data_IF_210397006179
#
_entry.id   IF_210397006179
#
_cell.length_a   1.000
_cell.length_b   1.000
_cell.length_c   1.000
_cell.angle_alpha   90.00
_cell.angle_beta   90.00
_cell.angle_gamma   90.00
#
_symmetry.space_group_name_H-M   'P 1'
#
loop_
_entity.id
_entity.type
_entity.pdbx_description
1 polymer ?
#
# COMPACT_ATOMS: atom_id res chain seq x y z
N UNK A 1 -41.86 -8.75 -12.90
CA UNK A 1 -40.61 -8.02 -13.40
C UNK A 1 -40.01 -9.08 -12.72
N UNK A 2 -39.07 -9.69 -14.28
CA UNK A 2 -38.59 -10.48 -14.28
C UNK A 2 -37.04 -10.51 -13.88
N UNK A 3 -36.56 -11.05 -12.61
CA UNK A 3 -35.11 -10.54 -12.15
C UNK A 3 -34.68 -11.67 -12.66
N UNK A 4 -33.63 -11.00 -13.98
CA UNK A 4 -32.45 -11.87 -14.28
C UNK A 4 -31.53 -12.33 -13.30
N UNK A 5 -31.11 -13.65 -13.19
CA UNK A 5 -30.25 -14.40 -12.68
C UNK A 5 -29.19 -14.04 -12.42
N UNK A 6 -28.54 -13.13 -11.35
CA UNK A 6 -26.78 -12.74 -11.60
C UNK A 6 -25.93 -13.65 -12.06
N UNK A 7 -25.55 -13.57 -12.85
CA UNK A 7 -23.94 -14.51 -13.40
C UNK A 7 -23.77 -14.77 -12.27
N UNK A 8 -23.04 -16.07 -12.57
CA UNK A 8 -22.10 -16.80 -11.97
C UNK A 8 -20.66 -15.97 -11.85
N UNK A 9 -20.20 -15.34 -10.57
CA UNK A 9 -19.17 -14.46 -10.94
C UNK A 9 -18.00 -15.51 -11.01
N UNK A 10 -18.03 -16.92 -11.26
CA UNK A 10 -16.57 -17.77 -11.38
C UNK A 10 -16.52 -17.59 -12.96
N UNK A 11 -17.41 -17.29 -13.60
CA UNK A 11 -17.58 -17.39 -15.09
C UNK A 11 -17.69 -16.23 -15.85
N UNK A 12 -17.59 -15.02 -15.07
CA UNK A 12 -17.70 -13.63 -15.58
C UNK A 12 -16.87 -13.27 -16.63
N UNK A 13 -15.56 -14.15 -16.43
CA UNK A 13 -14.57 -13.12 -18.11
C UNK A 13 -13.93 -14.62 -18.19
N UNK A 14 -14.83 -15.77 -18.76
CA UNK A 14 -14.63 -16.58 -19.17
C UNK A 14 -14.54 -16.81 -20.79
N UNK A 15 -13.10 -17.26 -21.01
CA UNK A 15 -11.83 -16.80 -22.01
C UNK A 15 -11.57 -15.56 -22.32
N UNK A 16 -12.18 -14.19 -21.62
CA UNK A 16 -10.93 -13.21 -21.98
C UNK A 16 -9.48 -13.37 -21.61
N UNK A 17 -8.73 -12.64 -22.50
CA UNK A 17 -7.37 -12.40 -22.10
C UNK A 17 -7.02 -11.23 -21.80
N UNK A 18 -6.19 -11.40 -20.31
CA UNK A 18 -6.09 -10.36 -19.82
C UNK A 18 -4.31 -9.95 -19.44
N UNK A 19 -3.44 -8.72 -19.87
CA UNK A 19 -2.71 -8.06 -19.43
C UNK A 19 -2.44 -7.44 -18.42
N UNK A 20 -1.88 -8.24 -17.06
CA UNK A 20 -1.89 -7.41 -15.99
C UNK A 20 0.07 -6.24 -16.00
N UNK A 21 -0.09 -5.19 -16.09
CA UNK A 21 1.52 -4.43 -16.02
C UNK A 21 1.73 -3.80 -14.40
N UNK A 22 2.41 -4.59 -14.04
CA UNK A 22 2.88 -3.66 -12.33
C UNK A 22 4.29 -3.80 -12.39
N UNK A 23 5.24 -3.38 -12.35
CA UNK A 23 6.86 -3.00 -11.97
C UNK A 23 6.93 -3.93 -11.78
N UNK A 24 6.88 -4.80 -10.31
CA UNK A 24 7.35 -5.64 -9.74
C UNK A 24 6.59 -6.80 -9.25
N UNK A 25 6.84 -7.73 -9.25
CA UNK A 25 5.81 -9.53 -8.88
C UNK A 25 5.92 -9.13 -7.27
N UNK A 26 5.36 -10.49 -6.63
CA UNK A 26 5.23 -10.93 -5.19
C UNK A 26 6.10 -10.94 -5.05
N UNK A 27 7.08 -12.15 -5.72
CA UNK A 27 8.10 -12.19 -5.29
C UNK A 27 9.65 -11.48 -5.36
N UNK A 28 9.45 -10.26 -5.84
CA UNK A 28 10.52 -9.60 -6.38
C UNK A 28 11.59 -9.49 -4.69
N UNK A 29 12.81 -9.17 -4.70
CA UNK A 29 13.21 -8.60 -3.40
C UNK A 29 12.86 -7.44 -2.80
N UNK A 30 12.11 -6.67 -2.87
CA UNK A 30 11.51 -5.20 -2.60
C UNK A 30 10.20 -5.09 -2.53
N UNK A 31 9.36 -6.19 -2.62
CA UNK A 31 7.82 -6.73 -3.07
C UNK A 31 7.37 -5.93 -1.36
N UNK A 32 5.75 -5.47 -1.82
CA UNK A 32 5.22 -5.10 -0.22
C UNK A 32 3.97 -5.10 -0.94
N UNK A 33 3.29 -3.73 -0.43
CA UNK A 33 1.27 -4.26 -0.61
C UNK A 33 0.74 -3.74 -1.71
N UNK A 34 1.44 -3.45 -2.59
CA UNK A 34 1.26 -2.60 -3.80
C UNK A 34 1.42 -3.79 -5.01
N UNK A 35 2.27 -4.62 -4.67
CA UNK A 35 2.67 -5.59 -5.64
C UNK A 35 1.82 -7.48 -4.94
N UNK A 36 0.93 -7.22 -3.44
CA UNK A 36 0.47 -8.21 -3.10
C UNK A 36 -1.05 -7.13 -3.69
N UNK A 37 -1.03 -6.26 -3.49
CA UNK A 37 -2.44 -5.80 -4.34
C UNK A 37 -3.02 -6.35 -5.72
N UNK A 38 -1.67 -6.17 -6.89
CA UNK A 38 -1.74 -6.41 -8.20
C UNK A 38 -1.75 -7.72 -8.36
N UNK A 39 -1.27 -8.79 -7.28
CA UNK A 39 -1.38 -10.03 -7.40
C UNK A 39 -2.42 -10.72 -7.06
N UNK A 40 -3.58 -10.08 -6.11
CA UNK A 40 -4.55 -10.50 -5.69
C UNK A 40 -5.67 -9.93 -7.11
N UNK A 41 -5.68 -9.03 -7.51
CA UNK A 41 -6.34 -8.79 -8.24
C UNK A 41 -5.92 -9.39 -9.74
N UNK A 42 -4.71 -9.72 -9.44
CA UNK A 42 -4.68 -11.12 -10.98
C UNK A 42 -5.32 -12.46 -10.92
N UNK A 43 -5.24 -12.92 -9.34
CA UNK A 43 -5.86 -13.78 -9.32
C UNK A 43 -6.93 -13.96 -9.34
N UNK A 44 -7.95 -13.12 -8.75
CA UNK A 44 -9.60 -12.64 -8.96
C UNK A 44 -9.94 -13.42 -10.61
N UNK A 45 -9.38 -12.17 -11.54
CA UNK A 45 -9.54 -12.34 -12.72
C UNK A 45 -9.56 -13.46 -13.27
N UNK A 46 -8.46 -14.58 -12.96
CA UNK A 46 -7.98 -15.83 -13.23
C UNK A 46 -9.02 -17.03 -12.76
N UNK A 47 -9.96 -16.33 -11.13
CA UNK A 47 -10.66 -17.36 -10.78
C UNK A 47 -12.06 -17.59 -11.28
N UNK A 48 -12.52 -15.58 -11.74
CA UNK A 48 -13.31 -15.35 -13.10
C UNK A 48 -13.33 -15.91 -14.32
N UNK A 49 -12.27 -16.87 -14.26
CA UNK A 49 -12.28 -17.59 -15.79
C UNK A 49 -11.42 -17.28 -17.08
N UNK A 50 -10.79 -15.76 -16.78
CA UNK A 50 -9.87 -15.07 -17.31
C UNK A 50 -8.13 -15.65 -17.93
N UNK A 51 -8.09 -15.73 -18.70
CA UNK A 51 -6.50 -15.93 -19.44
C UNK A 51 -5.58 -14.66 -18.72
N UNK A 52 -4.74 -14.73 -17.96
CA UNK A 52 -4.38 -14.00 -17.65
C UNK A 52 -2.50 -13.91 -17.07
N UNK A 53 -2.12 -13.06 -18.21
CA UNK A 53 -0.72 -12.63 -17.96
C UNK A 53 -0.27 -11.61 -17.30
N UNK A 54 0.58 -11.83 -16.32
CA UNK A 54 0.82 -11.00 -15.21
C UNK A 54 2.43 -10.35 -15.81
N UNK A 55 2.49 -9.13 -16.05
CA UNK A 55 4.05 -9.01 -16.53
C UNK A 55 4.23 -8.12 -15.58
N UNK A 56 5.66 -7.72 -15.91
CA UNK A 56 6.82 -7.94 -14.88
C UNK A 56 8.33 -7.19 -15.21
N UNK A 57 8.46 -6.64 -13.99
CA UNK A 57 10.14 -6.22 -14.43
C UNK A 57 10.67 -7.81 -13.78
N UNK A 58 12.45 -8.00 -13.88
CA UNK A 58 13.18 -9.07 -14.41
C UNK A 58 13.90 -8.81 -12.76
N UNK A 59 13.93 -9.34 -11.86
CA UNK A 59 14.70 -8.89 -10.68
C UNK A 59 15.93 -10.55 -10.82
N UNK A 60 17.26 -10.10 -10.43
CA UNK A 60 18.13 -10.81 -10.31
C UNK A 60 17.86 -12.33 -9.63
N UNK A 61 18.43 -12.99 -10.40
CA UNK A 61 18.15 -14.72 -9.91
C UNK A 61 16.74 -15.26 -10.50
N UNK A 62 15.93 -14.80 -10.58
CA UNK A 62 14.52 -14.92 -11.39
C UNK A 62 14.34 -15.26 -12.68
N UNK A 63 13.82 -16.38 -13.08
CA UNK A 63 12.88 -16.59 -14.04
C UNK A 63 12.69 -15.38 -15.14
N UNK A 64 12.32 -16.12 -16.47
CA UNK A 64 11.79 -15.22 -17.66
C UNK A 64 10.38 -15.13 -17.31
N UNK A 65 9.85 -16.32 -16.78
CA UNK A 65 8.19 -16.89 -17.07
C UNK A 65 8.26 -17.91 -15.80
N UNK A 66 7.07 -17.90 -15.08
CA UNK A 66 6.60 -19.03 -14.56
C UNK A 66 5.28 -19.22 -14.00
N UNK A 67 4.60 -19.95 -13.72
CA UNK A 67 3.03 -19.74 -13.45
C UNK A 67 3.07 -20.02 -11.79
N UNK A 68 1.86 -19.59 -11.33
CA UNK A 68 1.31 -19.55 -10.04
C UNK A 68 -0.31 -18.98 -10.29
N UNK A 69 -0.80 -20.41 -9.67
CA UNK A 69 -2.55 -20.16 -9.27
C UNK A 69 -3.03 -20.10 -10.57
N UNK A 70 -2.25 -20.45 -11.46
CA UNK A 70 -3.14 -20.54 -13.02
C UNK A 70 -2.63 -18.86 -13.62
N UNK A 71 -2.07 -18.35 -13.46
CA UNK A 71 -1.72 -16.79 -13.18
C UNK A 71 -0.38 -17.66 -14.33
N UNK A 72 -0.56 -16.79 -15.61
CA UNK A 72 1.12 -16.60 -16.05
C UNK A 72 1.65 -15.64 -15.52
N UNK A 73 2.97 -15.54 -15.18
CA UNK A 73 3.74 -14.51 -15.17
C UNK A 73 4.96 -14.40 -15.94
N UNK A 74 4.85 -13.24 -16.80
CA UNK A 74 6.02 -12.75 -17.57
C UNK A 74 7.16 -11.54 -17.73
N UNK A 75 8.28 -12.23 -17.02
CA UNK A 75 9.34 -11.36 -16.95
C UNK A 75 10.24 -10.70 -17.84
N UNK A 76 10.18 -9.09 -18.20
CA UNK A 76 10.71 -8.26 -19.04
C UNK A 76 11.68 -7.17 -18.62
N UNK A 77 12.45 -6.92 -19.86
CA UNK A 77 13.44 -5.95 -18.57
C UNK A 77 13.90 -6.31 -17.50
N UNK A 78 14.35 -5.03 -16.97
CA UNK A 78 15.03 -5.00 -15.28
C UNK A 78 14.01 -4.16 -14.70
N UNK A 79 14.69 -3.41 -14.10
CA UNK A 79 14.10 -2.47 -13.28
C UNK A 79 13.69 -1.08 -14.25
N UNK A 80 14.67 -0.82 -15.13
CA UNK A 80 14.64 0.62 -15.52
C UNK A 80 14.28 0.25 -16.64
N UNK A 81 14.50 -1.34 -17.20
CA UNK A 81 14.23 -1.51 -18.77
C UNK A 81 12.62 -1.23 -18.94
N UNK A 82 12.23 -1.85 -17.80
CA UNK A 82 10.45 -2.42 -17.99
C UNK A 82 9.53 -2.16 -18.78
N UNK A 83 9.32 -0.83 -18.50
CA UNK A 83 8.63 0.38 -19.01
C UNK A 83 8.68 -0.18 -20.71
N UNK A 84 9.88 0.14 -21.76
CA UNK A 84 9.78 -0.08 -22.51
C UNK A 84 9.92 -1.21 -23.42
N UNK A 85 10.37 -2.28 -22.52
CA UNK A 85 9.84 -3.78 -22.65
C UNK A 85 8.59 -4.09 -22.98
N UNK A 86 7.72 -3.92 -21.86
CA UNK A 86 6.61 -4.37 -22.03
C UNK A 86 5.49 -3.42 -23.04
N UNK A 87 5.85 -2.07 -23.69
CA UNK A 87 5.11 -1.43 -24.52
C UNK A 87 5.63 -2.21 -25.47
N UNK A 88 6.94 -2.90 -26.08
CA UNK A 88 7.63 -3.15 -27.03
C UNK A 88 6.73 -4.81 -27.17
N UNK A 89 6.60 -5.69 -26.28
CA UNK A 89 5.90 -6.62 -26.19
C UNK A 89 4.43 -6.70 -26.49
N UNK A 90 3.63 -5.60 -25.66
CA UNK A 90 2.32 -5.27 -26.02
C UNK A 90 2.45 -4.60 -27.63
N UNK A 91 2.98 -4.05 -28.28
CA UNK A 91 2.48 -3.28 -29.55
C UNK A 91 3.41 -4.79 -30.04
N UNK A 92 4.14 -5.87 -30.06
CA UNK A 92 4.56 -7.10 -30.83
C UNK A 92 3.17 -8.25 -30.47
N UNK A 93 1.89 -8.32 -29.57
CA UNK A 93 0.98 -8.61 -29.66
C UNK A 93 -0.18 -8.38 -30.31
N UNK A 94 0.10 -7.23 -30.77
CA UNK A 94 -0.99 -6.08 -31.48
C UNK A 94 -0.21 -6.52 -32.98
N UNK A 95 0.34 -6.45 -33.26
CA UNK A 95 0.95 -6.37 -34.60
C UNK A 95 0.66 -7.95 -35.26
N UNK A 96 1.26 -9.26 -34.14
CA UNK A 96 0.62 -10.32 -34.60
C UNK A 96 -0.89 -10.98 -34.46
N UNK A 97 -1.85 -9.81 -34.05
CA UNK A 97 -3.34 -9.95 -33.72
C UNK A 97 -3.67 -10.82 -32.91
N UNK A 98 -2.68 -11.08 -31.68
CA UNK A 98 -3.01 -11.62 -30.41
C UNK A 98 -3.14 -10.55 -29.33
N UNK A 99 -3.31 -9.31 -29.21
CA UNK A 99 -3.72 -8.36 -28.74
C UNK A 99 -4.62 -9.00 -27.63
N UNK A 100 -4.61 -8.59 -26.11
CA UNK A 100 -5.40 -8.79 -24.94
C UNK A 100 -6.54 -8.16 -25.18
N UNK A 101 -7.42 -8.57 -24.50
CA UNK A 101 -9.09 -8.20 -24.79
C UNK A 101 -9.39 -6.95 -23.41
N UNK A 102 -8.51 -6.95 -22.49
CA UNK A 102 -8.33 -5.86 -22.04
C UNK A 102 -6.84 -5.80 -21.07
N UNK A 103 -6.28 -4.67 -20.71
CA UNK A 103 -5.15 -4.26 -20.07
C UNK A 103 -5.25 -3.41 -19.07
N UNK A 104 -4.92 -4.07 -17.65
CA UNK A 104 -4.98 -3.60 -16.40
C UNK A 104 -3.68 -2.98 -16.02
N UNK A 105 -3.35 -1.62 -15.57
CA UNK A 105 -2.15 -0.91 -16.07
C UNK A 105 -2.18 -0.11 -14.21
N UNK A 106 -1.23 -1.09 -13.80
CA UNK A 106 -1.01 -0.80 -12.33
C UNK A 106 0.24 0.52 -12.28
N UNK A 107 -0.22 1.50 -11.40
CA UNK A 107 0.36 2.69 -11.18
C UNK A 107 0.98 2.30 -9.80
N UNK A 108 2.35 2.26 -10.50
CA UNK A 108 3.25 2.35 -8.73
C UNK A 108 4.67 2.90 -8.95
N UNK A 109 4.28 4.49 -9.36
CA UNK A 109 5.45 5.57 -9.74
C UNK A 109 4.92 6.37 -10.74
N UNK A 110 5.47 5.55 -11.94
CA UNK A 110 4.30 6.05 -13.20
C UNK A 110 3.74 4.66 -13.77
N UNK A 111 2.75 4.44 -14.30
CA UNK A 111 2.19 3.41 -15.38
C UNK A 111 2.94 3.68 -16.72
N UNK A 112 2.55 1.93 -17.27
CA UNK A 112 3.14 1.70 -18.27
C UNK A 112 2.85 2.55 -19.62
N UNK A 113 2.04 3.68 -19.35
CA UNK A 113 1.43 4.14 -20.52
C UNK A 113 1.03 3.12 -21.70
N UNK A 114 0.23 2.21 -21.67
CA UNK A 114 -0.23 1.37 -22.47
C UNK A 114 -1.00 1.28 -23.80
N UNK A 115 -2.21 2.50 -23.09
CA UNK A 115 -2.79 3.21 -24.14
C UNK A 115 -1.68 3.73 -25.65
N UNK A 116 -0.69 3.93 -25.26
CA UNK A 116 0.44 4.74 -26.42
C UNK A 116 0.57 3.55 -27.45
N UNK A 117 0.36 2.31 -27.09
CA UNK A 117 0.44 1.12 -27.97
C UNK A 117 -0.60 0.37 -28.26
N UNK A 118 -1.43 0.46 -27.13
CA UNK A 118 -3.02 -0.21 -27.38
C UNK A 118 -4.45 0.26 -28.35
N UNK A 119 -4.93 -0.40 -29.22
CA UNK A 119 -5.81 -0.56 -29.46
C UNK A 119 -6.98 0.55 -28.66
N UNK A 120 -7.55 1.59 -29.66
CA UNK A 120 -8.67 2.23 -29.12
C UNK A 120 -9.59 1.18 -28.62
N UNK A 121 -9.95 0.37 -29.26
CA UNK A 121 -11.04 -0.66 -28.91
C UNK A 121 -10.27 -1.56 -27.79
N UNK A 122 -9.64 -1.42 -27.09
CA UNK A 122 -8.35 -2.01 -26.11
C UNK A 122 -9.55 -1.50 -24.72
N UNK A 123 -9.84 -2.23 -23.69
CA UNK A 123 -9.89 -1.05 -22.59
C UNK A 123 -9.24 -1.47 -21.93
N UNK A 124 -8.50 -0.32 -21.33
CA UNK A 124 -7.60 -0.17 -19.83
C UNK A 124 -8.12 0.43 -18.68
N UNK A 125 -7.69 -0.86 -17.78
CA UNK A 125 -7.86 -0.11 -16.62
C UNK A 125 -6.63 0.18 -15.91
N UNK A 126 -6.85 1.60 -15.27
CA UNK A 126 -5.48 2.39 -14.77
C UNK A 126 -5.91 2.07 -13.22
N UNK A 127 -4.63 1.36 -12.26
CA UNK A 127 -4.82 1.60 -11.01
C UNK A 127 -3.81 2.36 -10.59
N UNK A 128 -4.10 3.31 -9.66
CA UNK A 128 -3.48 4.27 -8.73
C UNK A 128 -3.06 3.91 -7.34
N UNK A 129 -2.00 3.84 -6.97
CA UNK A 129 -1.32 3.83 -5.65
C UNK A 129 -1.82 4.68 -5.01
N UNK A 130 -1.16 5.49 -5.31
CA UNK A 130 -0.90 7.52 -4.77
C UNK A 130 -0.41 8.23 -6.01
N UNK A 131 -0.15 9.35 -5.64
CA UNK A 131 0.24 10.38 -5.61
C UNK A 131 1.81 10.50 -5.80
N UNK A 132 2.80 10.75 -6.81
CA UNK A 132 4.23 10.45 -6.61
C UNK A 132 5.01 11.51 -6.72
N UNK A 133 4.46 12.95 -6.45
CA UNK A 133 4.91 14.64 -7.07
C UNK A 133 6.09 14.22 -6.01
N UNK A 134 5.96 14.13 -4.89
CA UNK A 134 7.27 14.38 -3.44
C UNK A 134 8.19 13.32 -3.70
N UNK A 135 7.65 12.24 -3.74
CA UNK A 135 8.51 10.93 -3.67
C UNK A 135 9.31 11.05 -4.87
N UNK A 136 9.22 11.67 -6.08
CA UNK A 136 10.46 11.64 -7.14
C UNK A 136 11.43 12.50 -6.72
N UNK A 137 10.95 13.86 -5.88
CA UNK A 137 12.50 14.53 -5.63
C UNK A 137 13.38 14.09 -4.43
N UNK A 138 12.60 13.30 -3.43
CA UNK A 138 12.74 12.75 -2.77
C UNK A 138 13.99 11.49 -3.09
N UNK A 139 13.43 10.77 -4.28
CA UNK A 139 14.04 9.25 -4.45
C UNK A 139 15.02 9.56 -6.11
N UNK A 140 14.93 10.95 -6.43
CA UNK A 140 15.64 10.63 -7.36
C UNK A 140 16.52 12.10 -7.79
N UNK A 141 17.69 12.44 -8.82
CA UNK A 141 17.68 13.07 -9.15
C UNK A 141 17.16 14.39 -10.31
N UNK A 142 17.72 15.47 -9.93
CA UNK A 142 16.50 16.54 -10.53
C UNK A 142 16.19 16.46 -12.08
N UNK A 143 16.78 15.99 -12.86
CA UNK A 143 16.06 15.52 -14.19
C UNK A 143 15.18 14.59 -14.45
N UNK A 144 15.65 13.37 -13.54
CA UNK A 144 14.81 12.50 -13.48
C UNK A 144 13.36 12.20 -12.86
N UNK A 145 14.01 13.43 -11.57
CA UNK A 145 12.36 13.70 -10.41
C UNK A 145 11.14 14.60 -11.56
N UNK A 146 11.74 15.43 -12.45
CA UNK A 146 11.02 16.42 -13.26
C UNK A 146 10.29 15.85 -14.17
N UNK A 147 11.11 14.84 -14.65
CA UNK A 147 10.49 13.99 -15.95
C UNK A 147 9.61 12.96 -15.25
N UNK A 148 9.64 12.73 -13.94
CA UNK A 148 8.30 11.47 -13.41
C UNK A 148 7.27 12.50 -13.68
N UNK A 149 7.35 13.78 -11.82
CA UNK A 149 6.46 15.32 -12.19
C UNK A 149 5.75 15.21 -13.51
N UNK A 150 6.58 15.29 -14.64
CA UNK A 150 5.86 15.94 -15.94
C UNK A 150 4.64 14.33 -16.30
N UNK A 151 5.28 13.95 -16.26
CA UNK A 151 4.30 12.28 -16.98
C UNK A 151 3.90 11.79 -15.68
N UNK A 152 3.52 12.04 -14.70
CA UNK A 152 2.54 11.76 -13.99
C UNK A 152 1.43 12.76 -13.93
N UNK A 153 1.56 14.31 -13.84
CA UNK A 153 1.02 15.16 -13.75
C UNK A 153 0.28 15.96 -15.11
N UNK A 154 1.06 15.37 -16.15
CA UNK A 154 0.38 15.83 -17.44
C UNK A 154 0.04 14.95 -18.42
N UNK A 155 1.11 13.84 -18.52
CA UNK A 155 0.82 12.74 -19.44
C UNK A 155 -0.31 11.85 -19.22
N UNK A 156 -0.07 11.45 -18.07
CA UNK A 156 -0.68 10.26 -17.57
C UNK A 156 -2.12 10.65 -17.55
N UNK A 157 -2.60 11.83 -17.16
CA UNK A 157 -3.82 12.13 -17.42
C UNK A 157 -4.58 11.72 -18.56
N UNK A 158 -3.73 12.79 -19.73
CA UNK A 158 -4.09 12.56 -21.14
C UNK A 158 -4.08 11.88 -21.26
N UNK A 159 -3.27 10.74 -21.57
CA UNK A 159 -3.03 8.77 -21.75
C UNK A 159 -4.12 8.37 -21.42
N UNK A 160 -4.67 8.39 -20.08
CA UNK A 160 -5.67 7.51 -19.79
C UNK A 160 -7.12 8.26 -19.49
N UNK A 161 -7.26 9.28 -20.03
CA UNK A 161 -8.58 10.33 -19.95
C UNK A 161 -9.85 9.31 -20.27
N UNK A 162 -9.52 7.63 -20.92
CA UNK A 162 -10.56 7.28 -21.66
C UNK A 162 -10.45 5.82 -20.65
N UNK A 163 -9.53 5.76 -20.28
CA UNK A 163 -9.29 4.27 -19.16
C UNK A 163 -10.43 4.36 -17.98
N UNK A 164 -11.25 2.96 -17.89
CA UNK A 164 -11.26 3.24 -16.33
C UNK A 164 -10.48 3.30 -14.83
N UNK A 165 -10.86 4.07 -14.36
CA UNK A 165 -9.40 4.46 -13.34
C UNK A 165 -10.46 4.33 -12.14
N UNK A 166 -9.25 3.47 -11.10
CA UNK A 166 -9.36 2.95 -9.76
C UNK A 166 -8.51 3.94 -8.79
N UNK A 167 -8.57 3.90 -7.69
CA UNK A 167 -7.83 4.30 -6.70
C UNK A 167 -8.01 3.58 -5.39
N UNK A 168 -6.94 3.31 -4.62
CA UNK A 168 -7.00 2.37 -3.69
C UNK A 168 -7.71 3.39 -2.25
N UNK A 169 -7.53 4.67 -2.25
CA UNK A 169 -8.28 5.53 -1.11
C UNK A 169 -8.67 6.70 -1.61
N UNK A 170 -9.94 7.57 -0.92
CA UNK A 170 -10.08 8.17 -0.91
C UNK A 170 -9.35 9.67 -0.98
N UNK A 171 -8.36 9.76 -0.40
CA UNK A 171 -7.03 10.21 -0.41
C UNK A 171 -6.41 10.29 -1.62
N UNK A 172 -6.33 8.95 -2.48
CA UNK A 172 -5.70 9.21 -3.58
C UNK A 172 -6.31 10.02 -4.72
N UNK A 173 -7.87 9.82 -4.60
CA UNK A 173 -8.81 10.41 -5.18
C UNK A 173 -8.28 11.94 -5.37
N UNK A 174 -8.44 12.41 -4.22
CA UNK A 174 -8.80 14.28 -4.11
C UNK A 174 -6.80 14.24 -4.45
N UNK A 175 -5.56 13.78 -4.17
CA UNK A 175 -4.47 14.05 -4.42
C UNK A 175 -4.97 13.71 -6.38
N UNK A 176 -5.03 13.26 -6.98
CA UNK A 176 -5.56 12.85 -8.18
C UNK A 176 -6.01 14.08 -8.81
N UNK A 177 -7.00 14.53 -8.38
CA UNK A 177 -7.50 15.80 -8.46
C UNK A 177 -7.08 17.00 -8.26
N UNK A 178 -6.86 17.11 -7.08
CA UNK A 178 -6.19 18.32 -6.95
C UNK A 178 -4.50 18.75 -7.54
N UNK A 179 -3.58 17.33 -7.55
CA UNK A 179 -2.29 17.75 -7.93
C UNK A 179 -2.21 17.07 -9.14
N UNK A 180 -2.73 16.24 -9.94
CA UNK A 180 -2.50 15.75 -11.36
C UNK A 180 -3.98 16.14 -12.40
N UNK A 181 -4.91 17.13 -11.70
CA UNK A 181 -5.88 17.42 -12.16
C UNK A 181 -6.94 16.85 -13.10
N UNK A 182 -7.05 15.44 -12.48
CA UNK A 182 -7.60 14.22 -12.98
C UNK A 182 -9.38 14.96 -13.20
N UNK A 183 -9.77 14.63 -14.32
CA UNK A 183 -11.48 15.14 -14.68
C UNK A 183 -11.81 13.51 -14.70
N UNK A 184 -11.61 12.44 -14.78
CA UNK A 184 -11.95 11.42 -14.99
C UNK A 184 -13.02 10.82 -13.85
N UNK A 185 -14.03 10.10 -13.44
CA UNK A 185 -14.68 8.71 -12.66
C UNK A 185 -13.58 8.21 -12.21
N UNK A 186 -13.51 7.99 -11.00
CA UNK A 186 -12.58 7.45 -10.41
C UNK A 186 -13.14 6.37 -9.21
N UNK A 187 -13.15 5.31 -9.63
CA UNK A 187 -13.75 4.22 -8.86
C UNK A 187 -12.22 3.88 -7.22
N UNK A 188 -13.07 4.01 -6.20
CA UNK A 188 -12.06 3.68 -5.14
C UNK A 188 -12.07 2.15 -4.76
N UNK A 189 -10.95 1.26 -4.68
CA UNK A 189 -11.27 -0.34 -4.64
C UNK A 189 -9.95 -0.22 -3.64
N UNK A 190 -10.31 -0.42 -2.00
CA UNK A 190 -9.21 -0.65 -1.06
C UNK A 190 -8.34 -1.85 -1.25
N UNK A 191 -7.61 -1.55 -0.80
CA UNK A 191 -6.80 -3.01 -0.56
C UNK A 191 -7.51 -4.18 0.45
N UNK A 192 -7.26 -5.34 0.49
CA UNK A 192 -7.45 -6.38 1.47
C UNK A 192 -6.96 -6.24 2.81
N UNK A 193 -7.47 -6.76 3.41
CA UNK A 193 -6.53 -7.51 4.62
C UNK A 193 -6.58 -8.40 5.06
N UNK A 194 -6.03 -9.37 5.63
CA UNK A 194 -6.15 -11.19 6.11
C UNK A 194 -6.76 -11.00 7.43
N UNK A 195 -7.86 -11.93 7.75
CA UNK A 195 -8.79 -12.00 9.24
C UNK A 195 -7.78 -12.25 10.01
N UNK A 196 -7.38 -11.44 11.10
CA UNK A 196 -6.48 -12.32 12.04
C UNK A 196 -6.67 -13.29 13.26
N UNK A 197 -5.40 -13.96 13.49
CA UNK A 197 -6.23 -15.82 14.21
C UNK A 197 -7.03 -15.53 15.36
N UNK A 198 -8.31 -16.05 15.49
CA UNK A 198 -8.94 -15.82 16.79
C UNK A 198 -8.49 -15.76 17.88
N UNK A 199 -8.18 -15.48 18.78
CA UNK A 199 -7.31 -16.05 20.43
C UNK A 199 -6.27 -15.29 20.70
N UNK A 200 -6.00 -13.55 20.06
CA UNK A 200 -4.53 -13.44 20.72
C UNK A 200 -4.09 -13.59 22.22
N UNK A 201 -3.38 -13.69 22.85
CA UNK A 201 -2.55 -12.93 23.59
C UNK A 201 -2.83 -12.14 24.40
N UNK A 202 -3.01 -11.73 25.88
CA UNK A 202 -3.56 -10.35 26.30
C UNK A 202 -2.11 -9.47 26.03
N UNK A 203 -2.67 -8.34 25.18
CA UNK A 203 -1.19 -7.75 25.16
C UNK A 203 -0.39 -7.10 26.44
N UNK A 204 0.91 -7.00 25.93
CA UNK A 204 2.24 -6.58 27.05
C UNK A 204 2.12 -5.05 27.27
N UNK A 205 1.68 -4.86 28.28
CA UNK A 205 1.73 -3.18 29.26
C UNK A 205 2.78 -2.56 27.72
N UNK A 206 2.69 -1.00 27.46
CA UNK A 206 3.66 -0.46 27.04
C UNK A 206 3.94 -0.86 25.84
N UNK A 207 4.08 -1.99 25.31
CA UNK A 207 4.85 -2.47 24.29
C UNK A 207 4.00 -1.99 22.96
N UNK A 208 4.82 -1.29 22.44
CA UNK A 208 4.29 -0.41 21.01
C UNK A 208 5.34 -1.15 19.66
N UNK A 209 4.44 -0.81 18.59
CA UNK A 209 5.27 -1.54 17.32
C UNK A 209 5.16 -0.58 16.31
N UNK A 210 5.64 -0.63 15.31
CA UNK A 210 6.21 -0.57 14.03
C UNK A 210 6.32 -1.89 13.00
N UNK A 211 4.95 -1.50 12.08
CA UNK A 211 5.52 -2.93 11.06
C UNK A 211 5.91 -2.04 9.61
N UNK A 212 6.40 -2.63 8.75
CA UNK A 212 6.36 -2.38 7.54
C UNK A 212 7.67 -2.00 7.04
N UNK A 213 8.27 -2.02 5.67
CA UNK A 213 9.54 -1.57 5.49
C UNK A 213 10.28 -0.36 6.03
N UNK A 214 11.57 -0.52 6.20
CA UNK A 214 12.70 0.40 6.93
C UNK A 214 12.64 1.06 5.92
N UNK A 215 11.87 2.14 5.16
CA UNK A 215 12.99 2.87 4.35
C UNK A 215 12.36 4.57 4.49
N UNK A 216 13.30 5.55 3.72
CA UNK A 216 12.99 6.72 3.97
C UNK A 216 11.59 7.57 4.76
N UNK A 217 10.61 7.69 3.68
CA UNK A 217 9.58 8.22 3.76
C UNK A 217 8.73 7.30 5.34
N UNK A 218 9.35 6.40 6.03
CA UNK A 218 8.43 5.83 6.81
C UNK A 218 8.77 6.67 7.84
N UNK A 219 9.96 6.95 7.90
CA UNK A 219 10.46 8.16 9.23
C UNK A 219 10.40 6.72 10.72
N UNK A 220 10.69 5.73 10.96
CA UNK A 220 10.92 5.23 12.00
C UNK A 220 12.41 5.69 12.72
N UNK A 221 12.85 6.17 12.51
CA UNK A 221 14.27 7.01 12.61
C UNK A 221 12.97 7.76 13.94
N UNK A 222 12.21 8.60 13.58
CA UNK A 222 11.29 9.76 14.57
C UNK A 222 10.54 8.79 15.54
N UNK A 223 9.90 7.73 15.25
CA UNK A 223 9.75 7.36 16.18
C UNK A 223 10.57 6.97 17.19
N UNK A 224 11.39 6.14 16.86
CA UNK A 224 12.62 6.14 17.87
C UNK A 224 13.10 7.42 18.84
N UNK A 225 13.39 8.38 18.51
CA UNK A 225 13.22 9.74 19.11
C UNK A 225 11.67 10.15 20.06
N UNK A 226 10.79 10.33 19.13
CA UNK A 226 9.56 9.83 20.03
C UNK A 226 9.55 8.65 21.33
N UNK A 227 10.18 8.00 21.39
CA UNK A 227 9.64 6.93 22.03
C UNK A 227 10.90 7.26 23.53
N UNK A 228 12.00 8.10 23.28
CA UNK A 228 13.24 7.74 24.22
C UNK A 228 12.36 8.98 24.87
N UNK A 229 11.89 10.07 23.94
CA UNK A 229 10.77 11.38 24.83
C UNK A 229 9.95 10.51 25.86
N UNK A 230 8.86 9.46 25.46
CA UNK A 230 7.98 8.67 26.10
C UNK A 230 8.56 8.31 27.64
N UNK A 231 9.77 7.55 27.55
CA UNK A 231 10.49 6.47 28.17
C UNK A 231 10.71 7.48 29.91
N UNK A 232 11.16 8.98 29.40
CA UNK A 232 10.86 9.84 30.28
C UNK A 232 9.51 9.61 31.59
N UNK A 233 8.78 10.00 31.05
CA UNK A 233 7.41 9.14 31.92
C UNK A 233 6.42 7.67 32.13
N UNK A 234 7.45 7.12 31.15
CA UNK A 234 6.73 5.57 31.32
C UNK A 234 8.05 5.19 30.87
N UNK A 235 9.34 4.65 32.06
CA UNK A 235 10.28 3.78 31.52
C UNK A 235 10.33 2.40 31.14
N UNK A 236 8.52 2.05 31.41
CA UNK A 236 8.94 0.36 30.95
C UNK A 236 8.48 0.79 29.10
N UNK A 237 8.07 1.55 28.94
CA UNK A 237 7.70 1.37 27.29
C UNK A 237 9.43 0.92 26.27
N UNK A 238 8.50 -0.06 25.68
CA UNK A 238 9.42 -0.88 24.36
C UNK A 238 8.81 -0.49 22.93
N UNK A 239 9.61 -0.58 22.18
CA UNK A 239 9.58 -0.74 20.82
C UNK A 239 9.91 -2.06 19.78
N UNK A 240 9.25 -2.87 19.01
CA UNK A 240 9.23 -3.71 18.20
C UNK A 240 8.75 -3.34 17.08
N UNK A 241 10.40 -3.33 16.33
CA UNK A 241 10.30 -2.66 14.34
C UNK A 241 10.36 -3.80 14.00
N UNK A 242 9.09 -4.37 13.19
CA UNK A 242 8.92 -5.73 12.35
C UNK A 242 9.00 -5.14 11.01
N UNK A 243 10.00 -5.89 10.27
CA UNK A 243 10.54 -5.29 9.03
C UNK A 243 11.23 -5.36 8.47
N UNK A 244 11.87 -4.78 7.55
CA UNK A 244 13.25 -4.34 7.09
C UNK A 244 13.71 -3.55 5.71
N UNK A 245 14.64 -2.96 5.71
CA UNK A 245 15.03 -1.74 4.40
C UNK A 245 16.10 -1.26 4.50
N UNK A 246 16.20 0.02 3.69
CA UNK A 246 17.82 0.61 3.24
C UNK A 246 17.97 1.53 4.51
N UNK A 247 17.10 1.77 5.41
CA UNK A 247 17.00 2.53 6.71
C UNK A 247 17.53 2.27 7.82
N UNK A 248 17.85 0.46 7.81
CA UNK A 248 17.47 -0.19 9.26
C UNK A 248 19.11 0.08 9.59
N UNK A 249 19.73 0.79 8.60
CA UNK A 249 21.54 1.35 9.28
C UNK A 249 21.53 2.52 9.74
N UNK A 250 20.50 3.35 9.79
CA UNK A 250 20.02 5.27 10.33
C UNK A 250 19.25 4.74 11.61
N UNK A 251 18.17 3.66 11.58
CA UNK A 251 17.67 3.50 12.69
C UNK A 251 18.21 2.76 13.92
N UNK A 252 18.96 1.87 13.53
CA UNK A 252 20.11 1.12 14.50
C UNK A 252 21.11 2.73 14.95
N UNK A 253 21.59 3.37 14.20
CA UNK A 253 22.16 4.68 14.47
C UNK A 253 21.42 5.48 15.36
N UNK A 254 20.56 5.66 15.33
CA UNK A 254 19.33 6.53 16.11
C UNK A 254 19.30 5.86 17.45
N UNK A 255 18.87 4.45 17.58
CA UNK A 255 18.71 3.65 18.81
C UNK A 255 20.13 3.79 19.88
N UNK A 256 21.38 3.76 19.35
CA UNK A 256 22.62 4.05 20.12
C UNK A 256 22.33 5.54 20.29
N UNK A 257 22.29 6.49 19.90
CA UNK A 257 22.08 8.03 19.84
C UNK A 257 21.49 8.57 21.29
N UNK A 258 20.45 7.66 21.29
CA UNK A 258 19.18 7.96 22.25
C UNK A 258 19.54 7.54 23.51
N UNK A 259 20.02 6.03 23.46
CA UNK A 259 20.31 5.05 24.44
C UNK A 259 19.37 4.20 24.65
N UNK A 260 18.97 3.77 23.35
CA UNK A 260 17.69 2.98 23.21
C UNK A 260 17.49 1.46 22.98
N UNK A 261 18.94 1.29 23.58
CA UNK A 261 19.21 -0.20 23.40
C UNK A 261 18.50 -1.18 23.67
N UNK A 262 18.16 -1.15 24.80
CA UNK A 262 17.47 -2.10 26.21
C UNK A 262 15.84 -1.65 25.66
N UNK A 263 15.58 -1.36 25.12
CA UNK A 263 14.25 -0.55 24.79
C UNK A 263 13.85 -1.17 23.20
N UNK A 264 14.41 -0.95 22.60
CA UNK A 264 13.95 -1.21 21.08
C UNK A 264 14.15 -2.67 20.32
N UNK A 265 13.77 -3.73 19.83
CA UNK A 265 14.15 -4.51 19.19
C UNK A 265 13.68 -4.37 17.45
N UNK A 266 14.88 -4.92 17.13
CA UNK A 266 14.92 -5.00 15.27
C UNK A 266 14.50 -6.07 15.24
N UNK A 267 13.84 -6.79 14.89
CA UNK A 267 12.94 -7.60 14.68
C UNK A 267 13.90 -8.35 13.29
N UNK A 268 13.40 -7.31 12.00
CA UNK A 268 13.66 -7.47 10.64
C UNK A 268 12.64 -8.72 9.77
N UNK A 269 13.02 -9.17 9.03
CA UNK A 269 11.96 -9.84 8.19
C UNK A 269 11.23 -10.87 9.19
N UNK A 270 9.83 -11.03 9.57
CA UNK A 270 9.25 -11.85 10.20
C UNK A 270 8.10 -13.11 9.15
N UNK A 271 8.23 -13.92 9.49
CA UNK A 271 7.36 -14.71 8.99
C UNK A 271 5.13 -13.97 8.93
N UNK A 272 4.42 -14.57 8.59
CA UNK A 272 3.16 -14.15 8.98
C UNK A 272 2.49 -14.77 10.53
N UNK A 273 3.24 -15.64 10.80
CA UNK A 273 3.07 -16.78 11.88
C UNK A 273 3.29 -15.65 13.28
N UNK A 274 4.93 -15.09 12.84
CA UNK A 274 5.64 -14.33 14.51
C UNK A 274 5.29 -12.99 14.05
N UNK A 275 5.13 -12.30 12.73
CA UNK A 275 4.60 -11.24 12.70
C UNK A 275 2.86 -10.71 13.61
N UNK A 276 1.90 -12.41 13.22
CA UNK A 276 0.74 -11.80 14.07
C UNK A 276 1.22 -12.10 15.49
N UNK A 277 2.19 -13.03 16.19
CA UNK A 277 2.64 -12.99 17.44
C UNK A 277 2.95 -11.60 17.89
N UNK A 278 3.92 -10.98 17.53
CA UNK A 278 4.04 -9.56 17.72
C UNK A 278 3.14 -8.85 17.47
N UNK A 279 2.50 -8.51 16.78
CA UNK A 279 1.08 -7.96 16.68
C UNK A 279 0.03 -8.42 18.24
N UNK A 280 -0.74 -9.41 17.77
CA UNK A 280 -1.34 -10.01 19.32
C UNK A 280 -0.98 -9.32 20.49
N UNK A 281 0.58 -9.21 21.01
CA UNK A 281 1.44 -8.60 22.25
C UNK A 281 1.53 -7.45 22.11
N UNK A 282 1.24 -6.63 21.25
CA UNK A 282 1.28 -5.02 21.06
C UNK A 282 0.35 -4.34 21.73
N UNK A 283 0.24 -3.10 22.80
CA UNK A 283 -0.76 -2.25 22.78
C UNK A 283 -0.96 -1.12 22.16
N UNK A 284 -0.22 -1.08 21.10
CA UNK A 284 -0.17 0.16 20.17
C UNK A 284 0.76 0.26 18.79
N UNK A 285 0.19 0.50 17.70
CA UNK A 285 0.66 0.46 16.64
C UNK A 285 1.51 2.02 16.40
N UNK A 286 2.56 2.53 15.75
CA UNK A 286 2.96 3.58 15.90
C UNK A 286 3.31 3.98 14.27
N UNK A 287 2.87 4.95 12.81
CA UNK A 287 2.99 5.16 11.88
C UNK A 287 3.66 6.75 11.86
N UNK A 288 4.70 6.81 11.63
CA UNK A 288 5.58 8.13 11.36
C UNK A 288 5.59 8.75 9.75
N UNK A 289 5.03 7.90 8.77
CA UNK A 289 5.17 8.30 7.69
C UNK A 289 5.13 9.07 6.87
N UNK A 290 5.52 9.77 6.24
CA UNK A 290 5.51 10.94 5.17
C UNK A 290 3.90 10.88 4.04
N UNK A 291 3.95 9.90 3.57
CA UNK A 291 2.68 9.71 2.56
C UNK A 291 2.63 8.16 2.95
N UNK A 292 1.30 7.71 2.38
CA UNK A 292 0.79 6.31 2.32
C UNK A 292 -0.10 5.97 1.40
N UNK A 293 -0.71 5.13 0.44
CA UNK A 293 -1.39 4.91 -0.40
C UNK A 293 -2.71 4.55 0.14
N UNK A 294 -2.32 4.07 1.24
CA UNK A 294 -3.63 3.25 2.14
C UNK A 294 -3.25 3.13 3.55
N UNK A 295 -2.23 2.88 3.87
CA UNK A 295 -1.80 2.55 5.12
C UNK A 295 -2.04 0.95 5.58
N UNK A 296 -1.82 0.05 4.16
CA UNK A 296 -1.94 -1.50 5.19
C UNK A 296 -1.57 -2.16 5.92
N UNK A 297 -0.72 -1.43 6.84
CA UNK A 297 -0.30 -1.97 8.31
C UNK A 297 -0.90 -1.65 8.97
N UNK A 298 -1.92 -0.39 8.93
CA UNK A 298 -2.47 0.44 10.45
C UNK A 298 -3.71 -0.87 10.17
N UNK A 299 -3.98 -1.31 8.82
CA UNK A 299 -5.11 -2.74 8.73
C UNK A 299 -4.82 -3.57 9.44
N UNK A 300 -3.60 -4.33 9.02
CA UNK A 300 -3.18 -5.47 9.82
C UNK A 300 -2.91 -5.29 11.06
N UNK A 301 -2.69 -3.94 11.87
CA UNK A 301 -2.54 -4.16 13.23
C UNK A 301 -3.69 -4.11 13.93
N UNK A 302 -4.55 -3.19 13.25
CA UNK A 302 -6.20 -3.19 13.59
C UNK A 302 -6.81 -4.20 13.66
N UNK A 303 -6.62 -5.63 12.49
CA UNK A 303 -7.42 -6.84 12.86
C UNK A 303 -6.61 -7.57 13.92
N UNK A 304 -5.67 -7.03 14.61
CA UNK A 304 -5.48 -7.80 15.75
C UNK A 304 -5.91 -7.34 17.09
N UNK A 305 -6.69 -6.43 16.81
CA UNK A 305 -7.26 -5.42 17.60
C UNK A 305 -6.62 -4.18 18.51
N UNK A 306 -5.20 -4.32 17.50
CA UNK A 306 -3.97 -3.02 18.34
C UNK A 306 -4.90 -1.62 17.23
N UNK A 307 -4.20 -0.20 18.27
CA UNK A 307 -4.87 0.83 17.22
C UNK A 307 -3.46 1.31 17.07
N UNK A 308 -3.56 2.43 15.87
CA UNK A 308 -2.59 3.04 15.74
C UNK A 308 -2.44 4.76 16.31
N UNK A 309 -1.23 5.24 16.16
CA UNK A 309 -1.24 6.56 16.26
C UNK A 309 -0.24 6.80 15.46
N UNK A 310 -0.89 7.71 14.77
CA UNK A 310 0.07 8.08 13.30
C UNK A 310 -0.07 9.93 12.91
N UNK A 311 0.57 10.07 11.92
CA UNK A 311 0.42 11.56 11.42
C UNK A 311 -0.74 11.55 10.68
N UNK A 312 -1.26 13.01 10.57
CA UNK A 312 -2.27 13.08 9.88
C UNK A 312 -1.95 13.11 7.84
N UNK A 313 -1.84 11.99 7.44
CA UNK A 313 -0.89 12.04 6.16
C UNK A 313 -2.09 11.26 5.13
N UNK A 314 -2.44 11.71 3.99
CA UNK A 314 -2.90 10.85 2.84
C UNK A 314 -3.03 9.45 3.21
N UNK A 315 -3.72 8.61 3.30
CA UNK A 315 -3.74 6.99 2.79
C UNK A 315 -3.75 6.56 4.93
N UNK A 316 -3.02 7.92 5.81
CA UNK A 316 -3.26 7.02 6.62
C UNK A 316 -4.99 7.93 7.27
N UNK A 317 -4.61 8.54 7.43
CA UNK A 317 -6.57 8.90 7.14
C UNK A 317 -7.30 8.60 6.72
N UNK A 318 -7.39 7.78 5.63
CA UNK A 318 -8.48 6.91 5.18
C UNK A 318 -8.33 5.23 5.88
N UNK A 319 -7.47 5.35 6.66
CA UNK A 319 -7.26 3.72 7.03
C UNK A 319 -7.62 3.62 8.39
N UNK A 320 -7.87 5.40 9.16
CA UNK A 320 -7.40 5.26 10.42
C UNK A 320 -9.42 5.58 11.00
N UNK A 321 -9.83 5.74 11.83
CA UNK A 321 -11.34 6.17 12.11
C UNK A 321 -10.50 7.07 13.24
N UNK A 322 -10.15 7.99 13.21
CA UNK A 322 -9.63 9.01 14.16
C UNK A 322 -10.82 9.16 15.66
N UNK A 323 -10.23 8.82 17.33
CA UNK A 323 -10.59 8.53 18.13
C UNK A 323 -11.42 7.38 18.50
N UNK A 324 -11.27 6.39 17.34
CA UNK A 324 -11.96 4.86 17.29
C UNK A 324 -11.28 3.83 17.16
N UNK A 325 -10.34 3.94 16.36
CA UNK A 325 -9.39 2.77 15.97
C UNK A 325 -7.54 3.53 16.18
N UNK A 326 -7.71 4.64 16.47
CA UNK A 326 -6.09 5.58 16.16
C UNK A 326 -6.52 6.73 16.59
N UNK A 327 -5.44 7.06 16.62
CA UNK A 327 -5.53 8.44 16.65
C UNK A 327 -4.20 9.28 15.35
N UNK A 328 -5.08 10.61 15.20
CA UNK A 328 -4.16 11.00 14.35
C UNK A 328 -4.00 12.46 14.49
N UNK A 329 -2.16 12.70 14.12
CA UNK A 329 -1.68 13.77 15.29
C UNK A 329 -1.48 14.75 13.81
N UNK A 330 -2.20 16.13 14.36
CA UNK A 330 -1.95 16.84 13.27
C UNK A 330 -0.40 17.51 12.63
N UNK A 331 -0.16 17.47 11.48
CA UNK A 331 1.07 18.05 10.92
C UNK A 331 1.04 19.09 11.54
N UNK A 332 2.77 19.34 11.95
CA UNK A 332 3.56 20.80 11.96
C UNK A 332 2.68 21.75 10.88
N UNK A 333 2.90 22.89 11.31
CA UNK A 333 2.62 24.61 10.36
C UNK A 333 3.77 24.28 8.91
N UNK A 334 4.97 23.76 9.40
CA UNK A 334 6.37 23.45 8.07
C UNK A 334 6.93 22.38 8.29
N UNK A 335 6.84 21.39 7.68
CA UNK A 335 7.77 19.71 7.55
C UNK A 335 9.00 20.52 6.49
N UNK A 336 10.16 20.63 7.91
CA UNK A 336 11.14 20.61 6.97
C UNK A 336 11.86 19.44 6.32
N UNK A 337 13.40 19.84 5.98
CA UNK A 337 14.20 18.57 5.66
C UNK A 337 14.68 17.85 6.93
N UNK A 338 15.02 16.16 6.40
CA UNK A 338 15.47 15.64 8.10
C UNK A 338 16.59 16.53 8.74
N UNK A 339 16.05 16.58 10.39
CA UNK A 339 16.98 17.17 11.06
C UNK A 339 17.04 18.54 11.33
N UNK A 340 15.53 19.39 10.47
CA UNK A 340 15.47 20.29 10.39
C UNK A 340 14.14 20.60 11.80
N UNK A 341 13.90 22.02 12.06
CA UNK A 341 12.89 22.80 13.18
C UNK A 341 11.74 21.52 13.16
N UNK A 342 11.01 21.38 12.20
CA UNK A 342 9.89 20.22 11.74
C UNK A 342 9.84 19.33 12.62
N UNK A 343 10.87 18.26 12.22
CA UNK A 343 11.42 17.19 13.04
C UNK A 343 11.79 17.20 14.33
N UNK A 344 11.25 18.15 15.16
CA UNK A 344 11.70 18.40 16.63
C UNK A 344 10.40 18.25 16.82
N UNK A 345 9.34 19.27 16.26
CA UNK A 345 7.73 18.97 16.48
C UNK A 345 7.39 18.01 16.46
N UNK A 346 7.72 17.05 15.04
CA UNK A 346 6.95 15.75 15.56
C UNK A 346 7.40 14.75 16.25
N UNK A 347 8.38 14.93 16.71
CA UNK A 347 9.24 13.31 17.96
C UNK A 347 8.03 14.10 18.74
N UNK A 348 8.39 15.48 19.36
CA UNK A 348 7.15 15.77 20.47
C UNK A 348 5.63 15.53 20.25
N UNK A 349 5.25 16.02 19.07
CA UNK A 349 3.26 15.14 19.04
C UNK A 349 3.35 14.24 19.05
N UNK A 350 4.45 13.29 18.55
CA UNK A 350 4.52 11.58 18.34
C UNK A 350 4.72 11.04 20.02
N UNK A 351 5.37 11.73 20.60
CA UNK A 351 5.50 11.26 22.10
C UNK A 351 4.64 11.78 22.85
N UNK A 352 4.12 13.04 22.92
CA UNK A 352 2.67 13.64 23.10
C UNK A 352 1.26 12.09 22.90
N UNK A 353 1.09 12.26 21.39
CA UNK A 353 0.56 11.29 21.08
C UNK A 353 0.03 9.31 21.49
N UNK A 354 1.78 9.19 21.90
CA UNK A 354 2.14 7.86 22.05
C UNK A 354 1.45 8.05 23.55
N UNK A 355 2.14 9.04 24.62
CA UNK A 355 1.75 8.75 26.02
C UNK A 355 -0.15 8.96 26.30
N UNK A 356 -0.76 9.79 25.67
CA UNK A 356 -2.03 9.68 25.70
C UNK A 356 -2.66 8.52 25.21
N UNK A 357 -2.28 7.53 24.35
CA UNK A 357 -2.79 6.62 23.42
C UNK A 357 -3.16 5.25 25.03
N UNK A 358 -1.07 5.08 25.34
CA UNK A 358 -1.03 4.31 26.05
C UNK A 358 -1.99 4.51 27.43
N UNK A 359 -2.05 5.72 27.97
CA UNK A 359 -2.78 6.32 28.99
C UNK A 359 -4.61 5.54 29.05
N UNK A 360 -5.04 6.04 27.78
CA UNK A 360 -6.13 5.70 27.48
C UNK A 360 -6.29 4.13 27.25
N UNK A 361 -5.50 3.33 26.85
CA UNK A 361 -5.48 2.12 26.54
C UNK A 361 -5.06 1.09 27.84
N UNK A 362 -4.68 2.14 29.16
CA UNK A 362 -4.08 1.25 30.37
C UNK A 362 -5.93 1.31 31.13
N UNK A 363 -6.67 1.56 30.19
CA UNK A 363 -7.89 1.32 31.11
C UNK A 363 -8.80 -0.06 30.54
N UNK A 364 -8.86 -0.89 31.04
CA UNK A 364 -9.43 -2.29 30.17
C UNK A 364 -10.49 -2.10 29.92
N UNK A 365 -11.64 -1.26 30.32
CA UNK A 365 -12.92 -1.17 29.49
C UNK A 365 -12.73 -0.29 28.16
N UNK A 366 -11.99 0.65 28.26
CA UNK A 366 -11.84 1.66 27.34
C UNK A 366 -10.91 0.79 25.57
N UNK A 367 -9.99 -0.10 26.33
CA UNK A 367 -8.75 -0.94 25.66
C UNK A 367 -10.25 -1.63 24.61
N UNK A 368 -10.46 -2.25 25.59
CA UNK A 368 -12.37 -3.58 24.98
C UNK A 368 -12.77 -2.68 23.91
N UNK A 369 -13.13 -1.47 24.13
CA UNK A 369 -13.84 -0.93 22.91
C UNK A 369 -12.82 -0.97 22.03
N UNK A 370 -12.10 -0.51 21.91
CA UNK A 370 -10.54 0.19 21.00
C UNK A 370 -10.56 -0.55 20.04
N UNK A 371 -9.87 -2.16 21.04
CA UNK A 371 -9.94 -3.35 20.04
C UNK A 371 -11.06 -3.94 19.39
N UNK A 372 -12.10 -4.20 19.98
CA UNK A 372 -13.73 -4.44 19.11
C UNK A 372 -13.62 -3.65 17.75
N UNK A 373 -13.79 -2.39 17.81
CA UNK A 373 -13.67 -0.98 16.70
C UNK A 373 -12.84 -1.31 15.91
N UNK A 374 -11.47 -1.51 15.91
CA UNK A 374 -10.39 -1.69 14.96
C UNK A 374 -10.84 -3.27 14.69
N UNK A 375 -10.72 -4.51 15.19
CA UNK A 375 -11.33 -5.86 14.54
C UNK A 375 -12.64 -5.37 13.64
N UNK A 376 -13.32 -4.56 13.65
CA UNK A 376 -14.64 -4.51 13.52
C UNK A 376 -14.37 -3.56 11.90
N UNK A 377 -13.64 -2.45 11.89
CA UNK A 377 -13.05 -1.88 11.23
C UNK A 377 -11.81 -2.05 10.48
N UNK A 378 -11.22 -3.24 10.53
CA UNK A 378 -10.17 -4.27 9.56
C UNK A 378 -11.02 -5.09 8.88
N UNK A 379 -12.04 -5.74 9.48
CA UNK A 379 -13.20 -7.02 8.90
C UNK A 379 -13.96 -6.17 7.57
N UNK A 380 -14.16 -5.12 7.34
CA UNK A 380 -14.21 -4.25 6.18
C UNK A 380 -13.98 -4.23 4.86
N UNK A 381 -12.40 -4.67 4.93
CA UNK A 381 -11.58 -4.54 4.06
C UNK A 381 -10.90 -6.07 4.32
N UNK A 382 -11.66 -6.88 3.67
CA UNK A 382 -11.38 -8.44 3.34
C UNK A 382 -11.22 -8.85 1.97
N UNK A 383 -9.61 -9.23 1.31
CA UNK A 383 -9.22 -9.38 0.44
C UNK A 383 -10.51 -10.19 -0.81
N UNK A 384 -11.47 -11.04 -0.20
CA UNK A 384 -12.35 -11.46 -0.82
C UNK A 384 -13.25 -10.44 -1.61
N UNK A 385 -13.41 -9.29 -0.67
CA UNK A 385 -14.03 -7.97 -1.42
C UNK A 385 -13.52 -7.76 -2.51
N UNK A 386 -12.19 -7.35 -1.96
CA UNK A 386 -11.21 -6.35 -2.76
C UNK A 386 -11.23 -7.28 -4.34
N UNK A 387 -11.36 -8.69 -4.50
CA UNK A 387 -11.27 -9.13 -5.43
C UNK A 387 -12.34 -9.67 -6.55
N UNK A 388 -14.02 -9.41 -5.88
CA UNK A 388 -15.03 -9.44 -6.01
C UNK A 388 -15.20 -7.52 -6.76
N UNK A 389 -14.75 -6.79 -6.29
CA UNK A 389 -14.86 -5.44 -7.04
C UNK A 389 -13.88 -5.62 -8.22
N UNK A 390 -12.99 -6.35 -8.07
CA UNK A 390 -11.98 -5.96 -8.74
C UNK A 390 -12.37 -6.74 -10.23
N UNK A 391 -12.96 -7.95 -9.95
CA UNK A 391 -14.36 -8.47 -11.11
C UNK A 391 -14.88 -7.76 -11.90
N UNK A 392 -15.70 -6.93 -10.94
CA UNK A 392 -16.72 -6.24 -11.29
C UNK A 392 -16.40 -4.91 -11.90
N UNK A 393 -15.59 -4.29 -11.99
CA UNK A 393 -14.54 -3.75 -12.74
C UNK A 393 -14.18 -3.65 -14.36
N UNK A 394 -13.44 -4.90 -14.18
CA UNK A 394 -13.19 -5.27 -15.08
C UNK A 394 -14.32 -5.31 -16.48
N UNK A 395 -15.22 -6.68 -15.84
CA UNK A 395 -16.72 -6.96 -16.40
C UNK A 395 -17.03 -5.66 -16.75
N UNK A 396 -17.34 -4.44 -16.35
CA UNK A 396 -17.73 -3.25 -16.65
C UNK A 396 -17.03 -2.67 -17.83
N UNK A 397 -15.93 -2.40 -17.72
CA UNK A 397 -14.89 -1.72 -18.64
C UNK A 397 -14.91 -2.55 -19.84
N UNK A 398 -15.11 -3.99 -20.12
CA UNK A 398 -15.43 -5.09 -21.29
C UNK A 398 -16.41 -4.66 -21.64
N UNK A 399 -17.70 -4.43 -20.84
CA UNK A 399 -19.06 -4.23 -21.39
C UNK A 399 -19.38 -2.73 -21.70
N UNK A 400 -18.48 -1.87 -21.29
CA UNK A 400 -18.72 -0.34 -21.76
C UNK A 400 -18.04 -0.12 -23.03
N UNK A 401 -17.64 -1.00 -23.64
CA UNK A 401 -16.42 -1.10 -25.08
C UNK A 401 -17.24 -1.93 -25.95
N UNK A 402 -18.25 -2.38 -25.83
CA UNK A 402 -19.14 -3.22 -26.50
C UNK A 402 -20.25 -1.95 -27.11
#
# INVERSE_FOLDING_TARGET
MSSTPAADPTHALRGARIVLCNWRDPWHHRAGGSERYAWEFARALRNAGAEVEFLTARDRGQSLGDEHDGVRVRRVGTTYTFYAAALLRLLGSRLRRRAPDLVVDMDCGIPVFTPAVMSRRTPVVLVVHHVHQDQFVLSMKRPMADLGRFLERRLMPWAYRRATTVAVSDSTVTEMRERLGWQGTVRVLHNGNDVAPAGGADPVPDRVVVLGRVVAHKRVDLVVRALAEVRRSRPAVTLHVVGTGDEIGRVRDVVREEGMENAVVLHGFLSEAEKSRVLSGAMLHVSASDAEGWGQVVLEAAAHGVPTVARDVPGLRDSIRDGETGWLLAEPSAVGDPGEPGDTELVTRLAEGIVAALEHLSQPARRALVVDRCRAWAAGFSWQRMRAEAVETVVSALGGHR
#
